data_IF_949131147707
#
_entry.id   IF_949131147707
#
_cell.length_a   1.000
_cell.length_b   1.000
_cell.length_c   1.000
_cell.angle_alpha   90.00
_cell.angle_beta   90.00
_cell.angle_gamma   90.00
#
_symmetry.space_group_name_H-M   'P 1'
#
loop_
_entity.id
_entity.type
_entity.pdbx_description
1 polymer ?
#
# COMPACT_ATOMS: atom_id res chain seq x y z
N UNK A 1 4.56 -7.56 18.47
CA UNK A 1 3.54 -8.39 17.57
C UNK A 1 3.92 -9.32 17.08
N UNK A 2 4.47 -9.38 15.65
CA UNK A 2 5.40 -10.15 15.01
C UNK A 2 6.15 -11.47 15.26
N UNK A 3 6.92 -11.41 16.61
CA UNK A 3 7.58 -12.26 16.97
C UNK A 3 7.00 -13.78 17.47
N UNK A 4 5.40 -13.04 18.06
CA UNK A 4 4.53 -13.91 19.03
C UNK A 4 4.19 -14.92 17.52
N UNK A 5 3.32 -13.93 16.48
CA UNK A 5 3.20 -14.73 14.98
C UNK A 5 4.04 -15.95 14.57
N UNK A 6 5.50 -15.81 14.55
CA UNK A 6 6.49 -16.67 14.46
C UNK A 6 6.74 -17.50 14.88
N UNK A 7 6.68 -16.97 16.35
CA UNK A 7 6.48 -18.69 17.30
C UNK A 7 5.80 -19.73 17.27
N UNK A 8 4.56 -18.78 16.68
CA UNK A 8 3.46 -19.68 16.09
C UNK A 8 3.22 -20.41 14.82
N UNK A 9 4.56 -19.93 14.42
CA UNK A 9 4.56 -20.89 12.88
C UNK A 9 3.90 -20.02 11.72
N UNK A 10 3.98 -18.93 11.96
CA UNK A 10 3.18 -17.92 10.88
C UNK A 10 4.57 -17.46 10.38
N UNK A 11 3.87 -17.74 8.69
CA UNK A 11 4.88 -16.24 7.59
C UNK A 11 4.26 -15.25 6.88
N UNK A 12 5.11 -14.07 7.70
CA UNK A 12 4.52 -12.94 6.49
C UNK A 12 4.71 -13.41 4.86
N UNK A 13 3.62 -13.31 4.02
CA UNK A 13 3.05 -12.49 3.10
C UNK A 13 2.97 -11.20 2.33
N UNK A 14 2.87 -11.08 1.21
CA UNK A 14 3.07 -9.71 0.83
C UNK A 14 1.48 -9.55 -0.47
N UNK A 15 1.25 -8.51 -1.09
CA UNK A 15 0.35 -8.50 -1.81
C UNK A 15 0.40 -9.20 -2.76
N UNK A 16 1.39 -9.09 -3.37
CA UNK A 16 2.14 -10.04 -4.98
C UNK A 16 2.13 -10.91 -4.60
N UNK A 17 2.15 -11.67 -3.16
CA UNK A 17 2.46 -13.51 -2.82
C UNK A 17 1.13 -13.98 -3.48
N UNK A 18 -0.23 -13.26 -2.35
CA UNK A 18 -1.87 -12.99 -2.64
C UNK A 18 -2.37 -13.32 -4.21
N UNK A 19 -1.34 -12.46 -4.97
CA UNK A 19 -1.41 -12.39 -6.26
C UNK A 19 -1.27 -13.49 -6.98
N UNK A 20 -0.02 -13.84 -6.82
CA UNK A 20 0.88 -15.04 -7.37
C UNK A 20 -0.33 -16.18 -7.05
N UNK A 21 -1.02 -16.05 -5.56
CA UNK A 21 -1.44 -17.07 -5.35
C UNK A 21 -2.61 -17.72 -6.28
N UNK A 22 -3.16 -16.24 -6.73
CA UNK A 22 -5.03 -16.45 -6.90
C UNK A 22 -4.23 -16.62 -8.90
N UNK A 23 -3.34 -15.97 -9.35
CA UNK A 23 -3.33 -15.56 -10.97
C UNK A 23 -2.35 -16.47 -11.04
N UNK A 24 -1.10 -17.64 -10.77
CA UNK A 24 -0.32 -17.90 -11.01
C UNK A 24 -0.22 -19.45 -10.16
N UNK A 25 -1.07 -19.74 -9.56
CA UNK A 25 -0.89 -21.03 -8.55
C UNK A 25 0.06 -21.62 -7.53
N UNK A 26 0.99 -20.62 -7.30
CA UNK A 26 1.87 -20.47 -6.41
C UNK A 26 1.26 -20.26 -4.82
N UNK A 27 1.54 -21.72 -4.15
CA UNK A 27 1.04 -21.91 -3.00
C UNK A 27 1.40 -20.64 -1.95
N UNK A 28 0.28 -20.38 -1.20
CA UNK A 28 0.51 -19.92 0.30
C UNK A 28 0.74 -20.64 1.64
N UNK A 29 1.60 -19.92 2.83
CA UNK A 29 1.73 -21.31 3.65
C UNK A 29 0.43 -20.88 4.21
N UNK A 30 0.48 -22.47 4.99
CA UNK A 30 -0.54 -22.97 5.75
C UNK A 30 -0.90 -21.76 6.73
N UNK A 31 -0.21 -21.18 7.37
CA UNK A 31 -0.41 -19.91 8.62
C UNK A 31 0.35 -18.69 7.76
N UNK A 32 -0.31 -18.11 7.66
CA UNK A 32 0.23 -16.50 6.54
C UNK A 32 -0.30 -15.14 7.34
N UNK A 33 0.71 -14.58 7.30
CA UNK A 33 0.03 -12.90 8.26
C UNK A 33 0.76 -11.92 6.89
N UNK A 34 -0.09 -11.13 6.79
CA UNK A 34 0.28 -10.05 6.20
C UNK A 34 0.68 -8.46 7.14
N UNK A 35 1.83 -8.09 7.10
CA UNK A 35 2.27 -6.64 7.67
C UNK A 35 1.95 -5.57 6.91
N UNK A 36 1.19 -4.68 6.78
CA UNK A 36 1.11 -3.71 5.99
C UNK A 36 0.97 -2.51 7.26
N UNK A 37 1.94 -1.40 6.64
CA UNK A 37 1.72 -0.03 7.24
C UNK A 37 1.80 0.90 6.02
N UNK A 38 0.45 2.18 6.51
CA UNK A 38 0.56 3.09 5.62
C UNK A 38 1.09 4.41 5.79
N UNK A 39 0.93 5.27 4.91
CA UNK A 39 1.70 7.08 4.73
C UNK A 39 2.87 6.82 4.35
N UNK A 40 3.79 5.73 4.78
CA UNK A 40 5.32 5.56 4.61
C UNK A 40 5.77 6.43 5.61
N UNK A 41 5.78 7.09 6.63
CA UNK A 41 6.30 7.41 7.65
C UNK A 41 7.43 6.68 7.95
N UNK A 42 8.82 8.24 8.34
CA UNK A 42 9.99 7.76 8.41
C UNK A 42 10.33 6.18 9.57
N UNK A 43 9.46 6.36 11.22
CA UNK A 43 9.91 5.46 11.72
C UNK A 43 9.73 4.18 11.09
N UNK A 44 8.98 4.07 9.93
CA UNK A 44 9.19 2.54 9.24
C UNK A 44 10.78 2.20 8.88
N UNK A 45 11.24 3.23 8.11
CA UNK A 45 13.06 2.86 8.24
C UNK A 45 13.65 2.27 9.40
N UNK A 46 13.43 3.21 10.20
CA UNK A 46 14.14 3.38 11.37
C UNK A 46 13.91 2.85 12.59
N UNK A 47 12.71 2.38 12.56
CA UNK A 47 12.20 1.05 13.83
C UNK A 47 11.70 -0.36 13.29
N UNK A 48 11.03 -0.25 11.80
CA UNK A 48 10.42 -1.61 11.42
C UNK A 48 10.94 -2.29 10.56
N UNK A 49 11.91 -1.43 9.72
CA UNK A 49 13.01 -1.60 9.00
C UNK A 49 14.12 -2.94 9.45
N UNK A 50 14.47 -2.33 10.44
CA UNK A 50 15.78 -3.18 11.67
C UNK A 50 14.79 -4.62 12.60
N UNK A 51 13.44 -4.62 12.76
CA UNK A 51 13.14 -5.92 12.90
C UNK A 51 12.49 -6.63 11.80
N UNK A 52 12.10 -6.11 10.39
CA UNK A 52 11.94 -7.25 9.48
C UNK A 52 13.27 -7.99 9.20
N UNK A 53 14.05 -7.09 9.21
CA UNK A 53 15.78 -8.19 8.99
C UNK A 53 16.12 -8.75 10.13
N UNK A 54 15.69 -8.91 11.24
CA UNK A 54 16.30 -9.53 12.10
C UNK A 54 14.90 -11.14 12.25
N UNK A 55 13.79 -10.60 12.34
CA UNK A 55 12.92 -11.60 11.53
C UNK A 55 13.03 -12.11 10.46
N UNK A 56 13.82 -12.31 9.84
CA UNK A 56 13.64 -12.04 8.04
C UNK A 56 11.94 -12.07 7.66
N UNK A 57 11.54 -11.11 8.63
CA UNK A 57 9.53 -10.81 7.95
C UNK A 57 9.45 -9.90 6.95
N UNK A 58 8.41 -10.41 5.77
CA UNK A 58 7.79 -9.07 4.97
C UNK A 58 6.94 -8.25 5.47
N UNK A 59 7.07 -7.24 4.85
CA UNK A 59 5.74 -6.09 4.73
C UNK A 59 5.67 -5.39 3.85
N UNK A 60 4.28 -5.20 3.64
CA UNK A 60 3.87 -4.16 2.57
C UNK A 60 3.78 -2.41 3.06
N UNK A 61 4.28 -1.91 2.27
CA UNK A 61 4.07 -0.14 2.96
C UNK A 61 3.81 0.72 1.84
N UNK A 62 2.60 1.35 2.20
CA UNK A 62 1.92 2.63 1.15
C UNK A 62 2.21 3.41 1.38
N UNK A 63 3.42 4.51 0.91
CA UNK A 63 3.40 5.60 1.14
C UNK A 63 2.14 6.33 0.35
N UNK A 64 2.01 7.73 1.02
CA UNK A 64 1.65 8.83 0.31
C UNK A 64 2.78 9.54 -0.31
N UNK A 65 2.67 9.26 -1.91
CA UNK A 65 3.82 9.94 -2.63
C UNK A 65 4.21 11.33 -2.20
N UNK A 66 3.03 12.10 -2.36
CA UNK A 66 3.87 13.73 -2.12
C UNK A 66 4.49 13.52 -0.92
N UNK A 67 3.86 13.20 0.13
CA UNK A 67 4.61 13.25 1.02
C UNK A 67 5.99 13.09 1.17
N UNK A 68 6.11 11.96 0.75
CA UNK A 68 7.55 11.14 0.52
C UNK A 68 8.31 11.90 -0.62
N UNK A 69 7.82 12.91 -1.70
CA UNK A 69 8.34 13.41 -2.23
C UNK A 69 8.77 14.92 -1.84
N UNK A 70 8.12 15.63 -0.88
CA UNK A 70 8.42 16.39 -0.21
C UNK A 70 9.66 16.57 1.04
N UNK A 71 9.46 15.42 1.81
CA UNK A 71 10.46 15.41 2.45
C UNK A 71 12.12 14.48 1.54
N UNK A 72 11.85 13.61 1.05
CA UNK A 72 13.16 14.00 -0.59
C UNK A 72 13.55 15.19 -0.73
N UNK A 73 13.10 16.42 -1.10
CA UNK A 73 13.24 17.39 -1.37
C UNK A 73 13.94 17.89 -0.40
N UNK A 74 13.43 18.10 1.21
CA UNK A 74 14.19 18.24 1.86
C UNK A 74 15.61 17.82 2.87
N UNK A 75 15.68 16.41 2.17
CA UNK A 75 16.86 15.30 2.55
C UNK A 75 16.15 15.29 4.64
N UNK A 76 15.19 15.28 5.06
CA UNK A 76 14.61 15.57 6.41
C UNK A 76 14.31 13.93 6.78
N UNK A 77 14.97 13.76 8.04
CA UNK A 77 14.51 12.30 8.60
C UNK A 77 14.04 12.88 10.08
N UNK A 78 12.93 12.80 10.00
CA UNK A 78 12.20 12.71 11.14
C UNK A 78 11.56 11.52 11.60
N UNK A 79 11.80 10.55 12.76
CA UNK A 79 10.64 9.60 13.13
C UNK A 79 9.73 10.14 13.81
N UNK A 80 9.23 11.19 14.20
CA UNK A 80 8.02 11.41 14.75
C UNK A 80 7.02 12.10 14.11
N UNK A 81 7.55 12.74 12.84
CA UNK A 81 6.77 13.25 11.53
C UNK A 81 7.36 13.25 10.23
N UNK A 82 8.41 12.51 10.29
CA UNK A 82 8.51 12.79 9.07
C UNK A 82 8.44 11.12 8.09
N UNK A 83 8.45 11.34 6.67
CA UNK A 83 7.86 10.67 5.79
C UNK A 83 9.30 9.78 5.18
N UNK A 84 8.99 8.74 4.43
CA UNK A 84 10.21 8.05 3.98
C UNK A 84 10.38 8.53 2.82
N UNK A 85 11.91 8.83 2.42
CA UNK A 85 12.58 9.57 1.22
C UNK A 85 12.96 8.52 0.09
N UNK A 86 12.81 8.89 -0.73
CA UNK A 86 13.37 7.32 -1.97
C UNK A 86 14.42 7.30 -1.63
N UNK A 87 15.45 7.43 -1.17
CA UNK A 87 16.71 6.78 -0.49
C UNK A 87 16.18 5.57 0.34
N UNK A 88 15.49 5.60 1.03
CA UNK A 88 14.96 5.05 2.29
C UNK A 88 13.81 4.06 1.54
N UNK A 89 13.28 4.11 0.69
CA UNK A 89 12.07 3.42 0.01
C UNK A 89 13.05 2.79 -1.43
N UNK A 90 14.08 2.82 -1.75
CA UNK A 90 15.26 2.11 -2.59
C UNK A 90 15.91 1.25 -1.93
N UNK A 91 16.32 1.40 -0.59
CA UNK A 91 17.03 0.57 0.21
C UNK A 91 16.39 -0.51 1.08
N UNK A 92 15.11 -0.12 1.34
CA UNK A 92 14.05 -1.08 1.63
C UNK A 92 13.74 -2.21 0.57
N UNK A 93 13.14 -1.71 -0.53
CA UNK A 93 12.96 -2.55 -1.75
C UNK A 93 14.00 -3.50 -1.85
N UNK A 94 15.19 -3.03 -2.18
CA UNK A 94 16.39 -4.04 -3.07
C UNK A 94 16.73 -4.84 -1.54
N UNK A 95 16.64 -4.74 -0.25
CA UNK A 95 16.28 -5.54 0.73
C UNK A 95 15.65 -7.23 0.60
N UNK A 96 14.16 -7.30 -0.68
CA UNK A 96 13.07 -7.83 -0.70
C UNK A 96 12.46 -8.21 0.41
N UNK A 97 12.73 -7.42 1.50
CA UNK A 97 11.70 -7.23 3.02
C UNK A 97 10.80 -6.29 2.58
N UNK A 98 10.52 -5.58 1.96
CA UNK A 98 9.11 -4.86 1.83
C UNK A 98 9.18 -4.24 0.63
N UNK A 99 7.63 -4.56 0.49
CA UNK A 99 6.37 -4.42 -1.17
C UNK A 99 6.14 -2.97 -0.77
N UNK A 100 6.11 -2.61 -1.79
CA UNK A 100 5.55 -0.80 -2.04
C UNK A 100 4.37 -0.46 -2.65
N UNK A 101 3.16 -0.33 -1.93
CA UNK A 101 1.98 -0.19 -2.75
C UNK A 101 1.43 1.33 -2.88
N UNK A 102 0.43 1.53 -3.32
CA UNK A 102 -0.06 3.16 -3.74
C UNK A 102 -1.25 3.48 -2.57
N UNK A 103 -0.75 4.59 -1.96
CA UNK A 103 -1.61 5.13 -0.68
C UNK A 103 -2.31 6.50 -1.33
N UNK A 104 -2.15 6.92 -2.57
CA UNK A 104 -2.65 8.30 -3.04
C UNK A 104 -1.13 9.15 -3.45
N UNK A 105 -1.55 9.63 -4.22
CA UNK A 105 -0.22 10.94 -4.63
C UNK A 105 -0.23 11.73 -3.05
N UNK A 106 -1.78 12.43 -3.15
CA UNK A 106 -1.72 13.47 -2.58
C UNK A 106 -3.35 13.43 -2.18
N UNK A 107 -3.87 12.31 -1.96
CA UNK A 107 -5.49 12.55 -1.10
C UNK A 107 -5.38 11.87 0.24
N UNK A 108 -4.46 11.99 0.95
CA UNK A 108 -4.74 11.17 2.08
C UNK A 108 -5.05 13.14 3.00
N UNK A 109 -6.51 13.51 2.82
CA UNK A 109 -6.75 14.51 3.01
C UNK A 109 -8.21 14.72 3.43
N UNK A 110 -8.66 15.33 4.45
CA UNK A 110 -10.17 15.56 5.16
C UNK A 110 -11.11 16.38 4.34
N UNK A 111 -10.15 17.27 3.48
CA UNK A 111 -11.09 18.35 3.20
C UNK A 111 -10.00 19.03 1.78
N UNK A 112 -10.37 19.65 0.76
CA UNK A 112 -11.96 19.42 0.25
C UNK A 112 -12.56 18.19 -0.38
N UNK A 113 -11.71 17.22 -0.13
CA UNK A 113 -12.10 15.81 -0.30
C UNK A 113 -11.75 14.99 0.72
N UNK A 114 -12.32 13.52 1.33
CA UNK A 114 -11.72 12.48 2.32
C UNK A 114 -11.41 11.65 1.42
N UNK A 115 -9.77 11.48 1.67
CA UNK A 115 -9.50 10.58 0.79
C UNK A 115 -9.92 10.47 -0.43
N UNK A 116 -10.29 9.43 -1.03
CA UNK A 116 -10.55 9.00 -2.53
C UNK A 116 -11.89 9.02 -2.82
N UNK A 117 -12.83 9.65 -1.73
CA UNK A 117 -14.19 10.04 -1.71
C UNK A 117 -14.72 11.05 -2.75
N UNK A 118 -15.90 10.69 -3.16
CA UNK A 118 -16.46 12.03 -4.02
C UNK A 118 -17.13 13.01 -3.64
N UNK A 119 -16.40 13.88 -4.05
CA UNK A 119 -16.97 15.11 -3.45
C UNK A 119 -18.87 15.58 -3.83
N UNK A 120 -19.35 16.44 -2.86
CA UNK A 120 -20.77 16.58 -3.20
C UNK A 120 -20.98 17.76 -4.47
N UNK A 121 -21.68 17.24 -5.38
CA UNK A 121 -21.62 17.54 -7.03
C UNK A 121 -21.05 17.46 -7.47
N UNK A 122 -19.93 16.87 -7.06
CA UNK A 122 -18.90 16.35 -7.93
C UNK A 122 -19.04 15.46 -9.21
N UNK A 123 -19.27 15.18 -10.45
CA UNK A 123 -20.06 14.58 -11.37
C UNK A 123 -18.62 13.12 -11.36
N UNK A 124 -19.39 12.17 -12.56
CA UNK A 124 -18.78 10.54 -12.42
C UNK A 124 -17.65 11.22 -13.56
N UNK A 125 -17.34 11.74 -13.81
CA UNK A 125 -16.16 12.34 -15.07
C UNK A 125 -15.31 13.36 -14.42
N UNK A 126 -15.44 14.23 -13.46
CA UNK A 126 -14.91 14.91 -12.74
C UNK A 126 -14.17 14.24 -11.30
N UNK A 127 -14.62 13.23 -11.51
CA UNK A 127 -14.39 12.72 -9.97
C UNK A 127 -12.96 11.23 -10.49
N UNK A 128 -13.85 10.47 -11.89
CA UNK A 128 -13.07 9.64 -12.37
C UNK A 128 -11.60 10.34 -12.99
N UNK A 129 -11.55 11.70 -13.22
CA UNK A 129 -10.72 12.03 -13.60
C UNK A 129 -9.50 12.34 -12.76
N UNK A 130 -10.21 12.89 -11.65
CA UNK A 130 -9.47 13.48 -10.52
C UNK A 130 -8.47 12.15 -9.53
N UNK A 131 -9.33 11.08 -9.32
CA UNK A 131 -9.01 9.80 -8.90
C UNK A 131 -7.71 9.47 -10.13
N UNK A 132 -7.71 9.30 -11.04
CA UNK A 132 -6.98 8.45 -11.97
C UNK A 132 -5.53 9.87 -11.77
N UNK A 133 -5.95 10.34 -12.32
CA UNK A 133 -4.77 11.03 -12.33
C UNK A 133 -3.73 11.74 -11.15
N UNK A 134 -4.25 11.38 -9.90
CA UNK A 134 -3.91 11.16 -8.45
C UNK A 134 -2.98 10.18 -8.52
N UNK A 135 -3.95 8.62 -8.98
CA UNK A 135 -2.91 7.33 -8.79
C UNK A 135 -2.08 7.24 -9.50
N UNK A 136 -2.36 7.60 -10.69
CA UNK A 136 -1.35 7.73 -12.09
C UNK A 136 0.51 8.36 -11.46
N UNK A 137 0.24 9.16 -10.96
CA UNK A 137 1.52 10.30 -10.26
C UNK A 137 2.19 9.05 -9.28
N UNK A 138 1.23 8.67 -8.21
CA UNK A 138 1.43 7.79 -7.16
C UNK A 138 2.18 6.87 -7.67
N UNK A 139 1.90 6.27 -8.87
CA UNK A 139 2.49 4.91 -9.45
C UNK A 139 3.60 5.33 -10.05
N UNK A 140 3.34 5.93 -10.71
CA UNK A 140 4.74 7.06 -11.56
C UNK A 140 6.12 7.16 -10.40
N UNK A 141 6.07 7.47 -9.60
CA UNK A 141 6.38 8.25 -8.16
C UNK A 141 7.42 6.76 -8.03
N UNK A 142 6.06 5.77 -7.43
CA UNK A 142 7.04 4.27 -6.84
C UNK A 142 7.66 3.49 -7.67
N UNK A 143 7.17 3.57 -9.34
CA UNK A 143 8.10 2.79 -9.64
C UNK A 143 9.01 3.84 -10.02
N UNK A 144 8.97 5.08 -10.23
CA UNK A 144 10.53 5.60 -10.64
C UNK A 144 11.52 5.33 -9.61
N UNK A 145 11.57 4.87 -8.60
CA UNK A 145 12.18 4.29 -7.26
C UNK A 145 12.16 2.52 -7.13
N UNK A 146 11.16 2.30 -7.18
CA UNK A 146 11.38 0.79 -6.93
C UNK A 146 11.59 -0.07 -8.27
N UNK A 147 11.48 0.40 -9.35
CA UNK A 147 11.90 -0.13 -10.94
C UNK A 147 10.12 -1.11 -11.62
N UNK A 148 9.30 -0.89 -10.32
CA UNK A 148 8.10 -1.59 -10.88
C UNK A 148 6.68 -0.97 -10.10
N UNK A 149 5.79 -0.58 -10.93
CA UNK A 149 4.42 -0.29 -10.27
C UNK A 149 3.45 -0.99 -9.41
N UNK A 150 3.14 0.00 -8.41
CA UNK A 150 2.15 -0.96 -7.55
C UNK A 150 0.93 -1.54 -8.14
N UNK A 151 0.36 -2.55 -7.61
CA UNK A 151 -0.07 -3.89 -8.17
C UNK A 151 -1.49 -3.80 -7.06
N UNK A 152 -1.32 -2.81 -5.93
CA UNK A 152 -2.55 -2.83 -4.81
C UNK A 152 -2.70 -1.17 -4.61
N UNK A 153 -4.14 -0.67 -4.36
CA UNK A 153 -4.58 0.16 -3.98
C UNK A 153 -4.98 0.07 -2.57
N UNK A 154 -4.41 1.05 -1.68
CA UNK A 154 -4.91 1.44 0.07
C UNK A 154 -5.82 2.53 0.10
N UNK A 155 -6.33 2.29 0.32
CA UNK A 155 -7.67 3.26 0.62
C UNK A 155 -7.22 3.73 1.61
N UNK A 156 -6.85 5.59 1.36
CA UNK A 156 -6.50 6.78 2.50
C UNK A 156 -8.05 6.92 3.45
N UNK A 157 -7.50 6.78 4.82
CA UNK A 157 -8.79 6.74 5.82
C UNK A 157 -10.02 5.26 5.50
N UNK A 158 -9.41 4.32 4.90
CA UNK A 158 -10.49 3.50 4.34
C UNK A 158 -11.68 3.92 3.67
N UNK A 159 -11.56 5.32 3.04
CA UNK A 159 -12.82 5.65 2.26
C UNK A 159 -12.54 5.82 0.85
N UNK A 160 -13.81 4.49 0.54
CA UNK A 160 -14.48 4.11 -0.53
C UNK A 160 -15.76 5.36 -0.94
N UNK A 161 -15.78 5.32 -2.13
CA UNK A 161 -17.16 5.43 -3.10
C UNK A 161 -17.21 4.44 -3.84
N UNK A 162 -18.59 4.48 -4.46
CA UNK A 162 -19.21 3.67 -5.33
C UNK A 162 -18.74 3.58 -6.29
N UNK A 163 -18.05 4.07 -6.94
CA UNK A 163 -17.21 3.91 -8.56
C UNK A 163 -15.63 3.74 -8.31
N UNK A 164 -15.32 3.84 -6.95
CA UNK A 164 -13.92 4.00 -6.72
C UNK A 164 -13.29 2.81 -7.00
N UNK A 165 -13.95 1.16 -6.98
CA UNK A 165 -13.29 0.22 -7.11
C UNK A 165 -13.07 -0.26 -8.91
N UNK A 166 -14.16 0.57 -9.60
CA UNK A 166 -13.90 0.32 -11.22
C UNK A 166 -13.06 0.98 -11.75
N UNK A 167 -12.91 2.35 -11.41
CA UNK A 167 -11.85 3.14 -11.34
C UNK A 167 -10.32 2.53 -11.41
N UNK A 168 -10.37 2.11 -9.89
CA UNK A 168 -9.12 1.30 -9.41
C UNK A 168 -8.57 -0.06 -10.24
N UNK A 169 -9.62 -0.63 -10.72
CA UNK A 169 -9.76 -1.86 -11.75
C UNK A 169 -9.37 -1.28 -13.10
N UNK A 170 -10.06 -0.19 -14.11
CA UNK A 170 -9.50 0.22 -15.10
C UNK A 170 -7.65 0.58 -15.01
N UNK A 171 -7.63 1.38 -13.84
CA UNK A 171 -6.43 1.62 -13.72
C UNK A 171 -5.04 0.71 -13.54
N UNK A 172 -5.71 -1.16 -13.57
CA UNK A 172 -4.61 -1.93 -13.47
C UNK A 172 -4.29 -2.18 -12.17
N UNK A 173 -5.36 -1.69 -11.42
CA UNK A 173 -4.95 -2.46 -9.97
C UNK A 173 -5.54 -3.85 -9.55
N UNK A 174 -5.13 -5.07 -9.13
CA UNK A 174 -5.27 -6.27 -8.78
C UNK A 174 -5.82 -6.55 -7.35
N UNK A 175 -5.92 -5.66 -6.65
CA UNK A 175 -5.43 -5.71 -5.67
C UNK A 175 -6.19 -4.11 -4.48
N UNK A 176 -7.04 -4.12 -3.28
CA UNK A 176 -7.30 -3.31 -2.70
C UNK A 176 -7.26 -3.53 -1.26
N UNK A 177 -6.86 -2.46 -0.66
CA UNK A 177 -6.71 -2.43 1.12
C UNK A 177 -7.55 -1.73 1.78
N UNK A 178 -8.51 -1.89 3.08
CA UNK A 178 -9.19 -1.04 3.37
C UNK A 178 -8.81 -0.97 4.87
N UNK A 179 -9.64 -0.34 6.32
CA UNK A 179 -9.32 -0.34 7.43
C UNK A 179 -10.39 -0.83 8.17
N UNK A 180 -10.84 -1.72 6.90
CA UNK A 180 -12.29 -2.64 7.85
C UNK A 180 -11.84 -3.74 8.91
N UNK A 181 -11.49 -4.16 9.88
CA UNK A 181 -11.16 -4.85 10.91
C UNK A 181 -12.07 -6.46 10.72
N UNK A 182 -11.66 -7.52 9.94
CA UNK A 182 -12.15 -8.88 9.68
C UNK A 182 -10.86 -9.72 9.17
N UNK A 183 -11.48 -11.28 9.29
CA UNK A 183 -10.87 -12.22 8.85
C UNK A 183 -10.97 -11.95 7.08
N UNK A 184 -10.02 -12.31 6.45
CA UNK A 184 -9.79 -12.20 4.89
C UNK A 184 -9.61 -13.87 4.62
N UNK A 185 -10.64 -13.97 3.82
CA UNK A 185 -10.59 -15.50 3.13
C UNK A 185 -10.27 -15.23 1.18
N UNK A 186 -8.87 -15.50 0.54
CA UNK A 186 -8.74 -15.28 -0.10
C UNK A 186 -8.59 -16.97 -1.20
N UNK A 187 -9.29 -16.86 -2.11
CA UNK A 187 -9.44 -17.85 -2.93
C UNK A 187 -8.64 -17.42 -4.28
N UNK A 188 -9.29 -18.95 -5.10
CA UNK A 188 -8.64 -18.56 -6.79
C UNK A 188 -9.39 -17.59 -7.00
N UNK A 189 -11.15 -17.24 -6.75
CA UNK A 189 -11.25 -16.13 -7.75
C UNK A 189 -10.56 -14.36 -6.89
N UNK A 190 -10.26 -14.12 -8.11
CA UNK A 190 -9.92 -12.32 -8.46
C UNK A 190 -10.32 -11.64 -7.60
N UNK A 191 -11.73 -11.55 -7.58
CA UNK A 191 -12.63 -10.74 -6.76
C UNK A 191 -12.15 -10.94 -5.55
N UNK A 192 -11.49 -11.98 -4.57
CA UNK A 192 -11.40 -11.96 -3.36
C UNK A 192 -10.38 -11.42 -2.78
N UNK A 193 -9.40 -10.39 -4.04
CA UNK A 193 -7.85 -9.79 -3.63
C UNK A 193 -8.81 -8.46 -3.50
N UNK A 194 -9.96 -7.78 -3.52
CA UNK A 194 -10.03 -6.48 -3.46
C UNK A 194 -11.01 -6.28 -1.91
N UNK A 195 -10.90 -5.28 -1.80
CA UNK A 195 -10.98 -4.57 -0.31
C UNK A 195 -10.80 -5.55 1.13
N UNK A 196 -9.56 -6.01 0.98
CA UNK A 196 -9.00 -6.74 1.86
C UNK A 196 -8.68 -5.69 3.30
N UNK A 197 -9.61 -6.10 4.32
CA UNK A 197 -9.18 -5.05 5.89
C UNK A 197 -8.50 -5.71 6.36
#
# INVERSE_FOLDING_TARGET
MYKRQQENGYTTVTVNDLIDYVYSDKALPDKCVMLTFDDGYYNNYKYVFPLLKKYNAKAVISPVAKFSEDFTATGEENANYGHLLKKNIKEMYDSGLVEFQNHSYNMHTLTPRKGIGKKYKESDDEYKTAITNDINKAQEYIKSITGNAPTAFIYPFGEESGSSLEILKEAGFLSTLNCTEKLNYVTKNPESLYEIG
#
